data_IF_967344707109
#
_entry.id   IF_967344707109
#
_cell.length_a   1.000
_cell.length_b   1.000
_cell.length_c   1.000
_cell.angle_alpha   90.00
_cell.angle_beta   90.00
_cell.angle_gamma   90.00
#
_symmetry.space_group_name_H-M   'P 1'
#
loop_
_entity.id
_entity.type
_entity.pdbx_description
1 polymer ?
#
# COMPACT_ATOMS: atom_id res chain seq x y z
N UNK A 1 -18.86 -27.01 -27.44
CA UNK A 1 -17.12 -26.38 -26.55
C UNK A 1 -16.84 -25.15 -27.40
N UNK A 2 -16.33 -23.99 -26.61
CA UNK A 2 -16.05 -22.87 -27.15
C UNK A 2 -14.72 -23.17 -27.68
N UNK A 3 -14.69 -22.79 -29.28
CA UNK A 3 -13.66 -23.19 -30.13
C UNK A 3 -12.21 -21.99 -29.69
N UNK A 4 -10.86 -22.65 -29.57
CA UNK A 4 -9.98 -21.12 -29.75
C UNK A 4 -10.41 -20.36 -30.39
N UNK A 5 -9.97 -18.88 -30.05
CA UNK A 5 -9.96 -17.71 -31.07
C UNK A 5 -8.89 -18.41 -32.37
N UNK A 6 -8.98 -17.93 -33.73
CA UNK A 6 -7.92 -18.05 -34.39
C UNK A 6 -6.43 -17.53 -34.34
N UNK A 7 -6.01 -18.30 -34.72
CA UNK A 7 -4.21 -18.14 -34.71
C UNK A 7 -3.95 -16.46 -34.84
N UNK A 8 -4.47 -15.44 -35.79
CA UNK A 8 -4.49 -14.60 -36.28
C UNK A 8 -4.67 -13.36 -34.55
N UNK A 9 -5.89 -14.13 -34.17
CA UNK A 9 -7.02 -13.04 -33.14
C UNK A 9 -5.63 -13.65 -32.00
N UNK A 10 -5.17 -14.84 -31.17
CA UNK A 10 -4.24 -15.20 -30.70
C UNK A 10 -3.22 -14.39 -30.42
N UNK A 11 -2.66 -14.47 -31.61
CA UNK A 11 -1.22 -13.58 -31.82
C UNK A 11 -1.38 -11.98 -31.58
N UNK A 12 -2.69 -11.57 -32.03
CA UNK A 12 -2.82 -10.19 -31.92
C UNK A 12 -3.25 -9.94 -30.44
N UNK A 13 -3.49 -10.83 -29.49
CA UNK A 13 -4.46 -10.89 -27.84
C UNK A 13 -2.97 -10.77 -27.57
N UNK A 14 -1.80 -11.44 -27.67
CA UNK A 14 -0.70 -11.61 -27.04
C UNK A 14 0.23 -10.20 -27.22
N UNK A 15 0.07 -9.88 -28.69
CA UNK A 15 1.15 -8.77 -28.98
C UNK A 15 0.27 -7.45 -27.89
N UNK A 16 -0.95 -7.33 -28.47
CA UNK A 16 -1.89 -5.64 -27.60
C UNK A 16 -1.45 -5.98 -25.68
N UNK A 17 -1.70 -7.48 -25.50
CA UNK A 17 -1.61 -7.42 -24.03
C UNK A 17 0.22 -7.32 -23.44
N UNK A 18 0.90 -7.24 -24.29
CA UNK A 18 2.17 -6.74 -24.23
C UNK A 18 2.97 -5.78 -23.89
N UNK A 19 2.06 -5.27 -25.30
CA UNK A 19 2.37 -3.90 -25.01
C UNK A 19 1.70 -2.54 -24.39
N UNK A 20 0.44 -3.06 -23.92
CA UNK A 20 -0.05 -2.30 -23.01
C UNK A 20 0.57 -2.76 -21.32
N UNK A 21 1.36 -4.16 -21.03
CA UNK A 21 1.71 -4.17 -20.09
C UNK A 21 3.09 -3.60 -20.03
N UNK A 22 3.94 -3.43 -21.24
CA UNK A 22 5.20 -2.76 -21.08
C UNK A 22 4.95 -1.17 -20.91
N UNK A 23 3.59 -0.76 -21.34
CA UNK A 23 3.93 0.82 -20.85
C UNK A 23 2.76 0.99 -19.63
N UNK A 24 2.31 0.25 -19.08
CA UNK A 24 1.60 -0.02 -17.39
C UNK A 24 2.47 -0.58 -16.19
N UNK A 25 2.89 -1.42 -16.65
CA UNK A 25 3.67 -2.19 -15.77
C UNK A 25 5.44 -2.86 -15.85
N UNK A 26 6.23 -1.46 -15.95
CA UNK A 26 7.29 -1.86 -16.56
C UNK A 26 8.30 -3.05 -15.74
N UNK A 27 7.51 -3.51 -15.04
CA UNK A 27 8.25 -4.33 -14.00
C UNK A 27 8.41 -5.82 -14.45
N UNK A 28 7.49 -6.02 -15.53
CA UNK A 28 7.34 -7.38 -16.09
C UNK A 28 8.28 -7.30 -17.23
N UNK A 29 9.01 -8.76 -17.25
CA UNK A 29 9.47 -8.85 -18.13
C UNK A 29 8.21 -9.29 -19.71
N UNK A 30 7.40 -9.75 -19.07
CA UNK A 30 6.62 -10.15 -19.91
C UNK A 30 5.06 -10.59 -19.47
N UNK A 31 3.83 -10.38 -20.40
CA UNK A 31 2.56 -11.45 -19.40
C UNK A 31 2.46 -12.21 -21.25
N UNK A 32 2.65 -13.28 -20.11
CA UNK A 32 1.96 -14.82 -20.92
C UNK A 32 0.86 -15.06 -21.34
N UNK A 33 0.46 -15.76 -22.18
CA UNK A 33 -1.00 -15.87 -23.01
C UNK A 33 -0.82 -16.81 -23.51
N UNK A 34 -1.68 -17.98 -23.03
CA UNK A 34 -1.90 -19.35 -23.41
C UNK A 34 -3.97 -19.81 -23.56
N UNK A 35 -3.61 -20.20 -24.52
CA UNK A 35 -4.93 -20.67 -24.93
C UNK A 35 -5.06 -21.89 -24.32
N UNK A 36 -6.44 -22.31 -23.80
CA UNK A 36 -7.03 -23.92 -23.75
C UNK A 36 -8.34 -23.54 -23.82
N UNK A 37 -9.28 -24.54 -24.41
CA UNK A 37 -10.97 -24.73 -24.41
C UNK A 37 -11.78 -23.37 -25.07
N UNK A 38 -10.90 -22.14 -26.00
CA UNK A 38 -12.18 -21.39 -25.64
C UNK A 38 -11.40 -20.13 -24.89
N UNK A 39 -10.20 -20.36 -23.89
CA UNK A 39 -9.98 -19.46 -23.07
C UNK A 39 -8.03 -18.85 -23.06
N UNK A 40 -8.14 -17.60 -22.72
CA UNK A 40 -7.22 -17.24 -22.91
C UNK A 40 -6.94 -17.13 -21.28
N UNK A 41 -5.70 -17.93 -21.08
CA UNK A 41 -4.78 -17.74 -19.60
C UNK A 41 -3.80 -16.41 -19.36
N UNK A 42 -4.29 -15.76 -18.79
CA UNK A 42 -3.01 -14.00 -18.58
C UNK A 42 -2.04 -14.62 -16.91
N UNK A 43 -1.16 -14.59 -17.12
CA UNK A 43 0.30 -14.81 -16.47
C UNK A 43 0.94 -13.44 -16.75
N UNK A 44 1.52 -13.09 -15.65
CA UNK A 44 2.56 -11.98 -15.74
C UNK A 44 4.10 -12.32 -15.18
N UNK A 45 5.18 -12.29 -15.34
CA UNK A 45 6.20 -12.67 -15.14
C UNK A 45 7.45 -11.68 -14.62
N UNK A 46 8.04 -11.73 -14.04
CA UNK A 46 8.93 -10.91 -13.36
C UNK A 46 10.66 -11.38 -14.12
N UNK A 47 11.41 -10.43 -13.67
CA UNK A 47 12.86 -10.67 -14.12
C UNK A 47 13.38 -11.68 -13.28
N UNK A 48 13.70 -13.06 -13.57
CA UNK A 48 13.53 -14.00 -12.53
C UNK A 48 13.03 -14.90 -13.02
N UNK A 49 11.95 -15.11 -13.89
CA UNK A 49 11.23 -16.06 -13.80
C UNK A 49 9.80 -16.68 -13.20
N UNK A 50 10.13 -16.19 -12.08
CA UNK A 50 8.53 -15.88 -10.99
C UNK A 50 7.30 -15.35 -12.11
N UNK A 51 6.50 -16.53 -12.23
CA UNK A 51 5.25 -16.38 -12.88
C UNK A 51 3.82 -16.17 -11.54
N UNK A 52 3.04 -14.88 -11.88
CA UNK A 52 1.71 -14.70 -11.11
C UNK A 52 0.45 -15.06 -12.11
N UNK A 53 -0.34 -16.15 -12.08
CA UNK A 53 -1.73 -15.95 -12.71
C UNK A 53 -2.49 -14.24 -12.60
N UNK A 54 -2.78 -13.85 -13.72
CA UNK A 54 -4.02 -12.98 -13.40
C UNK A 54 -5.12 -12.68 -13.45
N UNK A 55 -5.39 -13.01 -14.45
CA UNK A 55 -7.18 -13.49 -15.52
C UNK A 55 -7.18 -14.29 -16.08
N UNK A 56 -8.18 -14.69 -16.36
CA UNK A 56 -8.90 -15.68 -17.97
C UNK A 56 -9.89 -14.88 -18.52
N UNK A 57 -9.88 -14.88 -19.77
CA UNK A 57 -10.54 -14.33 -20.80
C UNK A 57 -11.06 -15.17 -21.73
N UNK A 58 -12.75 -15.23 -21.56
CA UNK A 58 -13.62 -16.08 -22.18
C UNK A 58 -13.42 -15.51 -24.33
N UNK A 59 -13.20 -16.36 -25.46
CA UNK A 59 -13.65 -15.69 -26.43
C UNK A 59 -15.16 -16.29 -26.31
N UNK A 60 -15.78 -15.52 -26.23
CA UNK A 60 -17.52 -15.30 -27.33
C UNK A 60 -17.44 -15.41 -28.22
N UNK A 61 -16.99 -15.04 -29.66
CA UNK A 61 -16.77 -15.23 -30.85
C UNK A 61 -17.09 -13.44 -31.02
N UNK A 62 -17.17 -12.83 -30.11
CA UNK A 62 -17.04 -11.58 -30.60
C UNK A 62 -15.50 -10.72 -30.92
N UNK A 63 -15.44 -10.30 -32.10
CA UNK A 63 -13.65 -9.82 -31.86
C UNK A 63 -13.51 -9.03 -30.79
N UNK A 64 -12.07 -8.52 -30.11
CA UNK A 64 -12.25 -7.75 -29.03
C UNK A 64 -13.07 -7.57 -27.69
N UNK A 65 -14.04 -8.20 -27.70
CA UNK A 65 -14.50 -8.53 -26.34
C UNK A 65 -14.60 -10.16 -25.86
N UNK A 66 -14.04 -9.67 -24.42
CA UNK A 66 -13.60 -11.07 -23.54
C UNK A 66 -14.67 -11.27 -21.93
N UNK A 67 -15.17 -11.74 -22.05
CA UNK A 67 -15.45 -12.29 -20.53
C UNK A 67 -14.41 -12.88 -19.71
N UNK A 68 -14.71 -11.75 -18.92
CA UNK A 68 -13.45 -12.10 -17.60
C UNK A 68 -13.94 -12.75 -16.57
N UNK A 69 -12.72 -13.10 -16.33
CA UNK A 69 -12.53 -13.70 -14.96
C UNK A 69 -11.51 -13.47 -13.84
N UNK A 70 -11.72 -13.50 -12.73
CA UNK A 70 -10.36 -13.14 -12.05
C UNK A 70 -10.00 -14.41 -11.45
N UNK A 71 -8.26 -13.89 -11.65
CA UNK A 71 -7.81 -15.49 -10.99
C UNK A 71 -7.65 -15.03 -9.20
N UNK A 72 -7.95 -16.10 -8.47
CA UNK A 72 -7.92 -16.42 -6.96
C UNK A 72 -7.38 -17.28 -6.34
N UNK A 73 -6.10 -17.07 -5.76
CA UNK A 73 -4.78 -17.62 -5.00
C UNK A 73 -5.34 -18.53 -4.05
N UNK A 74 -6.75 -18.28 -3.58
CA UNK A 74 -7.18 -19.01 -2.13
C UNK A 74 -8.07 -20.07 -2.83
N UNK A 75 -8.23 -20.56 -4.00
CA UNK A 75 -8.89 -21.95 -4.49
C UNK A 75 -8.31 -22.38 -5.98
N UNK A 76 -6.81 -21.71 -5.91
CA UNK A 76 -6.14 -21.68 -7.17
C UNK A 76 -6.99 -22.04 -8.78
N UNK A 77 -8.24 -20.82 -8.69
CA UNK A 77 -8.77 -20.85 -9.69
C UNK A 77 -9.29 -19.66 -10.35
N UNK A 78 -10.32 -19.55 -11.26
CA UNK A 78 -10.35 -18.57 -11.87
C UNK A 78 -12.40 -17.88 -11.85
N UNK A 79 -12.47 -17.06 -11.27
CA UNK A 79 -13.68 -16.53 -10.72
C UNK A 79 -14.49 -15.38 -11.61
N UNK A 80 -15.60 -15.86 -12.49
CA UNK A 80 -15.75 -14.70 -13.38
C UNK A 80 -16.07 -13.78 -12.25
N UNK A 81 -15.82 -12.02 -13.02
CA UNK A 81 -16.09 -10.89 -12.85
C UNK A 81 -16.59 -9.69 -13.24
N UNK A 82 -16.87 -8.58 -12.96
CA UNK A 82 -17.26 -7.39 -12.89
C UNK A 82 -16.05 -6.50 -13.36
N UNK A 83 -16.05 -5.55 -14.64
CA UNK A 83 -14.93 -4.75 -14.89
C UNK A 83 -15.31 -3.60 -14.59
N UNK A 84 -14.06 -2.82 -14.30
CA UNK A 84 -14.94 -0.83 -13.97
C UNK A 84 -15.94 -0.71 -14.69
N UNK A 85 -16.10 -0.78 -16.16
CA UNK A 85 -17.09 -0.49 -17.02
C UNK A 85 -18.45 -1.28 -16.38
N UNK A 86 -18.62 -1.92 -15.56
CA UNK A 86 -19.52 -2.69 -14.99
C UNK A 86 -20.23 -3.40 -15.17
N UNK A 87 -19.33 -4.05 -16.56
CA UNK A 87 -19.85 -5.31 -17.48
C UNK A 87 -18.96 -6.56 -17.03
N UNK A 88 -19.31 -7.74 -17.67
CA UNK A 88 -18.60 -9.05 -17.43
C UNK A 88 -17.91 -8.99 -18.41
N UNK A 89 -18.06 -8.14 -19.56
CA UNK A 89 -16.74 -8.57 -20.56
C UNK A 89 -16.69 -7.20 -20.98
N UNK A 90 -15.29 -7.13 -21.59
CA UNK A 90 -14.65 -5.58 -22.27
C UNK A 90 -13.58 -5.89 -23.03
N UNK A 91 -12.73 -4.84 -22.88
CA UNK A 91 -11.37 -5.08 -23.90
C UNK A 91 -10.45 -6.23 -22.73
N UNK A 92 -9.69 -6.85 -23.98
CA UNK A 92 -8.57 -7.44 -23.16
C UNK A 92 -7.58 -6.31 -22.12
N UNK A 93 -7.56 -5.41 -22.54
CA UNK A 93 -6.75 -4.64 -21.75
C UNK A 93 -7.29 -3.75 -20.72
N UNK A 94 -8.49 -3.70 -20.41
CA UNK A 94 -9.41 -3.37 -19.51
C UNK A 94 -9.53 -3.96 -18.23
N UNK A 95 -9.57 -5.57 -19.03
CA UNK A 95 -9.10 -6.93 -17.76
C UNK A 95 -8.02 -7.45 -17.23
N UNK A 96 -6.86 -6.58 -18.26
CA UNK A 96 -5.41 -6.65 -18.07
C UNK A 96 -5.00 -5.53 -16.73
N UNK A 97 -5.99 -4.11 -16.88
CA UNK A 97 -6.11 -3.37 -16.24
C UNK A 97 -6.33 -4.18 -14.45
N UNK A 98 -7.90 -4.26 -14.51
CA UNK A 98 -8.37 -4.66 -13.72
C UNK A 98 -7.89 -5.74 -12.57
N UNK A 99 -6.95 -6.97 -12.97
CA UNK A 99 -6.34 -7.99 -12.60
C UNK A 99 -4.85 -7.20 -12.38
N UNK A 100 -4.49 -6.31 -12.82
CA UNK A 100 -2.87 -5.68 -12.83
C UNK A 100 -3.25 -4.80 -11.74
N UNK A 101 -3.65 -4.08 -11.59
CA UNK A 101 -4.30 -3.10 -10.31
C UNK A 101 -4.47 -4.02 -9.11
N UNK A 102 -5.23 -4.82 -8.89
CA UNK A 102 -5.40 -5.80 -7.74
C UNK A 102 -3.56 -6.41 -7.47
N UNK A 103 -2.89 -6.92 -8.78
CA UNK A 103 -2.03 -7.89 -7.99
C UNK A 103 -0.74 -7.74 -8.56
N UNK A 104 -0.61 -6.79 -9.35
CA UNK A 104 0.38 -5.96 -9.90
C UNK A 104 1.11 -4.87 -9.64
N UNK A 105 0.29 -4.29 -8.56
CA UNK A 105 0.17 -2.48 -8.49
C UNK A 105 1.45 -1.75 -8.95
N UNK A 106 0.61 -0.95 -9.60
CA UNK A 106 1.91 0.28 -10.49
C UNK A 106 2.69 0.51 -9.41
N UNK A 107 4.24 0.04 -9.81
CA UNK A 107 5.12 1.16 -9.10
C UNK A 107 4.49 2.49 -10.26
N UNK A 108 5.11 3.34 -9.65
CA UNK A 108 5.25 5.08 -10.23
C UNK A 108 5.91 5.04 -11.74
N UNK A 109 5.62 5.28 -12.61
CA UNK A 109 6.77 4.70 -14.16
C UNK A 109 8.22 5.48 -13.65
N UNK A 110 8.65 4.60 -13.68
CA UNK A 110 10.47 4.47 -13.82
C UNK A 110 10.09 5.45 -14.99
N UNK A 111 10.71 7.21 -14.33
CA UNK A 111 10.56 8.53 -15.48
C UNK A 111 9.85 9.57 -14.33
N UNK A 112 9.44 9.47 -13.76
CA UNK A 112 9.63 10.63 -12.85
C UNK A 112 10.39 10.45 -11.28
N UNK A 113 11.29 11.59 -11.04
CA UNK A 113 12.00 11.13 -9.89
C UNK A 113 11.35 10.41 -8.70
N UNK A 114 12.07 10.97 -7.95
CA UNK A 114 11.36 10.11 -6.54
C UNK A 114 10.16 10.88 -6.11
N UNK A 115 8.65 10.27 -5.62
CA UNK A 115 7.95 11.00 -5.04
C UNK A 115 8.11 12.26 -4.23
N UNK A 116 7.50 13.61 -4.30
CA UNK A 116 8.11 14.75 -3.83
C UNK A 116 6.76 14.49 -2.65
N UNK A 117 7.16 14.69 -1.38
CA UNK A 117 6.44 14.87 0.23
C UNK A 117 6.79 16.06 0.48
N UNK A 118 5.51 16.79 0.50
CA UNK A 118 5.09 18.57 0.55
C UNK A 118 5.81 18.40 1.97
N UNK A 119 6.35 19.68 2.76
CA UNK A 119 6.71 20.27 3.96
C UNK A 119 5.37 20.17 4.62
N UNK A 120 5.22 19.47 5.74
CA UNK A 120 3.92 19.69 6.65
C UNK A 120 3.87 18.29 7.53
N UNK A 121 2.60 17.74 7.71
CA UNK A 121 2.42 16.71 8.41
C UNK A 121 2.46 15.28 8.08
N UNK A 122 3.11 14.55 8.19
CA UNK A 122 3.08 13.12 7.43
C UNK A 122 2.54 12.04 8.08
N UNK A 123 1.55 11.35 8.24
CA UNK A 123 1.01 10.08 9.04
C UNK A 123 1.71 9.43 8.21
N UNK A 124 2.12 8.17 9.09
CA UNK A 124 2.17 6.59 8.44
C UNK A 124 0.98 5.81 9.45
N UNK A 125 0.52 4.86 8.04
CA UNK A 125 -0.86 5.01 8.43
C UNK A 125 -0.31 3.12 8.13
N UNK A 126 -0.39 2.51 9.09
CA UNK A 126 -0.48 0.56 9.07
C UNK A 126 -0.27 -0.06 10.35
N UNK A 127 -0.90 -1.31 10.66
CA UNK A 127 -1.19 -1.97 11.55
C UNK A 127 0.80 -2.51 11.95
N UNK A 128 0.41 -2.39 13.39
CA UNK A 128 1.77 -3.03 13.75
C UNK A 128 2.64 -4.39 13.14
N UNK A 129 4.18 -4.25 12.74
CA UNK A 129 5.23 -5.12 12.04
C UNK A 129 4.47 -4.44 10.97
N UNK A 130 4.15 -3.67 9.97
CA UNK A 130 3.56 -3.55 8.66
C UNK A 130 5.02 -2.42 7.94
N UNK A 131 6.42 -2.46 8.96
CA UNK A 131 7.52 -1.96 8.17
C UNK A 131 7.76 -0.32 8.49
N UNK A 132 6.78 0.33 9.23
CA UNK A 132 6.94 1.68 9.61
C UNK A 132 8.63 2.04 9.99
N UNK A 133 8.85 1.71 11.42
CA UNK A 133 9.91 1.60 11.98
C UNK A 133 11.51 1.77 11.46
N UNK A 134 10.77 1.00 10.56
CA UNK A 134 12.29 0.53 9.37
C UNK A 134 12.16 1.55 8.53
N UNK A 135 11.06 1.57 7.40
CA UNK A 135 11.13 2.94 6.59
C UNK A 135 11.54 4.65 7.24
N UNK A 136 10.84 4.48 8.42
CA UNK A 136 11.85 5.58 8.88
C UNK A 136 13.05 5.67 9.38
N UNK A 137 13.74 4.42 9.64
CA UNK A 137 15.35 4.55 9.95
C UNK A 137 15.99 4.88 8.30
N UNK A 138 15.36 3.91 7.84
CA UNK A 138 15.52 4.33 5.91
C UNK A 138 15.77 5.83 5.54
N UNK A 139 14.69 6.92 5.78
CA UNK A 139 14.61 7.82 5.26
C UNK A 139 15.56 8.78 5.69
N UNK A 140 15.90 8.68 7.78
CA UNK A 140 17.21 9.22 7.88
C UNK A 140 18.24 8.83 7.74
N UNK A 141 19.10 7.44 7.21
CA UNK A 141 20.26 7.39 6.89
C UNK A 141 20.44 7.61 5.74
N UNK A 142 19.35 8.28 4.72
CA UNK A 142 19.28 8.73 3.84
C UNK A 142 19.39 10.26 3.17
N UNK A 143 19.35 10.88 4.48
CA UNK A 143 19.06 12.18 4.88
C UNK A 143 17.83 13.02 4.02
N UNK A 144 17.05 12.19 4.27
CA UNK A 144 15.59 12.99 3.65
C UNK A 144 14.66 13.02 4.72
N UNK A 145 15.13 13.23 5.93
CA UNK A 145 14.19 13.38 7.40
C UNK A 145 15.22 13.15 8.38
N UNK A 146 15.26 14.61 9.22
CA UNK A 146 16.18 14.20 10.76
C UNK A 146 15.24 13.83 11.89
N UNK A 147 15.85 13.04 12.30
CA UNK A 147 15.52 12.14 13.53
C UNK A 147 14.56 12.81 14.33
N UNK A 148 14.84 14.20 14.49
CA UNK A 148 13.98 15.10 15.22
C UNK A 148 12.78 15.14 14.42
N UNK A 149 12.34 14.54 13.67
CA UNK A 149 11.39 15.10 12.55
C UNK A 149 10.10 14.02 13.26
N UNK A 150 10.61 12.69 13.51
CA UNK A 150 10.01 11.87 14.04
C UNK A 150 9.00 11.77 15.03
N UNK A 151 7.98 11.58 14.57
CA UNK A 151 7.16 12.17 16.65
C UNK A 151 6.68 10.51 16.68
N UNK A 152 7.31 9.52 17.33
CA UNK A 152 6.49 8.24 18.07
C UNK A 152 6.06 8.13 18.95
N UNK A 153 4.90 7.55 19.11
CA UNK A 153 4.03 7.21 20.12
C UNK A 153 4.69 6.27 20.65
N UNK A 154 5.65 5.54 20.42
CA UNK A 154 6.44 4.59 21.05
C UNK A 154 7.60 4.90 21.80
N UNK A 155 8.27 5.60 21.12
CA UNK A 155 9.68 6.60 21.71
C UNK A 155 9.04 7.45 23.45
N UNK A 156 7.42 8.04 22.43
CA UNK A 156 7.31 8.90 23.91
C UNK A 156 6.58 7.78 25.05
N UNK A 157 6.18 6.64 25.01
CA UNK A 157 5.97 5.85 26.19
C UNK A 157 7.08 5.19 26.91
N UNK A 158 8.22 5.01 25.90
CA UNK A 158 9.28 4.70 26.60
C UNK A 158 10.23 6.25 27.13
N UNK A 159 10.03 6.73 26.68
CA UNK A 159 10.59 8.48 27.85
C UNK A 159 9.84 8.48 29.34
N UNK A 160 8.60 8.21 29.17
CA UNK A 160 7.49 8.51 29.87
C UNK A 160 7.58 7.16 31.12
N UNK A 161 7.91 6.33 31.02
CA UNK A 161 7.98 4.63 31.93
C UNK A 161 9.66 4.80 32.34
N UNK A 162 10.13 5.50 31.88
CA UNK A 162 11.18 5.81 33.22
C UNK A 162 10.60 7.15 34.23
N UNK A 163 9.70 7.79 34.41
CA UNK A 163 9.10 8.87 35.38
C UNK A 163 7.86 8.90 35.58
N UNK A 164 7.23 7.59 35.21
CA UNK A 164 5.82 7.44 35.43
C UNK A 164 5.83 6.86 36.98
N UNK A 165 4.67 7.12 38.18
CA UNK A 165 4.18 6.48 39.33
C UNK A 165 4.08 5.18 38.40
N UNK A 166 4.51 4.10 39.30
CA UNK A 166 4.06 2.64 39.36
C UNK A 166 2.45 2.77 39.35
N UNK A 167 1.63 3.90 40.09
CA UNK A 167 0.24 3.50 40.29
C UNK A 167 -0.93 4.70 39.17
N UNK A 168 -0.47 4.79 37.87
CA UNK A 168 -0.97 5.76 36.98
C UNK A 168 -2.21 5.03 36.80
N UNK A 169 -3.85 5.79 36.74
CA UNK A 169 -4.08 5.22 35.22
C UNK A 169 -3.69 4.90 34.48
N UNK A 170 -3.78 3.32 33.33
CA UNK A 170 -3.74 3.04 32.16
C UNK A 170 -3.97 4.30 31.19
N UNK A 171 -5.35 4.49 31.11
CA UNK A 171 -6.22 6.29 30.51
C UNK A 171 -5.31 7.16 30.52
N UNK A 172 -5.27 7.56 32.06
CA UNK A 172 -4.24 8.75 32.15
C UNK A 172 -2.87 9.09 31.25
N UNK A 173 -2.19 7.66 31.30
CA UNK A 173 -0.65 7.79 31.12
C UNK A 173 -0.83 7.65 29.50
N UNK A 174 -1.95 7.27 28.63
CA UNK A 174 -2.12 7.49 26.79
C UNK A 174 -2.92 8.88 26.75
N UNK A 175 -3.31 8.96 27.71
CA UNK A 175 -3.85 10.97 27.28
C UNK A 175 -2.36 11.59 27.33
N UNK A 176 -1.46 11.46 28.34
CA UNK A 176 -0.43 12.27 28.45
C UNK A 176 1.11 11.62 27.32
N UNK A 177 0.42 10.64 26.85
CA UNK A 177 1.42 10.53 25.86
C UNK A 177 0.62 11.10 24.10
N UNK A 178 -0.06 11.18 24.51
CA UNK A 178 -1.10 11.61 23.20
C UNK A 178 -1.07 13.41 22.97
N UNK A 179 -0.86 13.86 24.22
CA UNK A 179 -0.67 15.02 23.78
C UNK A 179 0.66 15.79 24.00
N UNK A 180 1.56 15.00 24.73
CA UNK A 180 3.37 15.11 23.95
C UNK A 180 3.40 15.00 23.14
N UNK A 181 3.19 14.00 21.90
CA UNK A 181 3.14 14.03 20.73
C UNK A 181 2.56 15.10 19.61
N UNK A 182 1.33 15.43 20.38
CA UNK A 182 0.69 16.67 20.11
C UNK A 182 1.21 17.76 20.20
N UNK A 183 2.18 17.92 21.05
CA UNK A 183 2.69 19.43 21.15
C UNK A 183 4.14 19.49 20.47
N UNK A 184 4.52 18.09 20.65
CA UNK A 184 5.98 17.97 19.44
C UNK A 184 5.16 18.47 18.22
N UNK A 185 4.59 17.59 17.47
CA UNK A 185 4.31 17.66 16.38
C UNK A 185 3.78 19.15 16.27
N UNK A 186 2.67 19.74 16.84
CA UNK A 186 2.27 21.33 17.39
C UNK A 186 3.82 22.23 17.06
N UNK A 187 5.09 21.79 17.64
CA UNK A 187 6.24 22.47 17.76
C UNK A 187 6.45 23.02 16.29
N UNK A 188 6.80 21.55 15.78
CA UNK A 188 7.18 21.63 14.21
C UNK A 188 6.61 22.61 13.53
N UNK A 189 5.67 22.07 13.39
CA UNK A 189 4.78 22.78 12.38
C UNK A 189 4.22 24.47 12.58
N UNK A 190 4.58 24.61 13.87
CA UNK A 190 4.50 26.23 14.17
C UNK A 190 5.93 26.89 13.85
N UNK A 191 7.05 26.01 14.08
CA UNK A 191 8.71 26.49 12.75
C UNK A 191 8.54 25.98 11.55
N UNK A 192 7.67 25.81 11.07
CA UNK A 192 7.51 25.56 9.13
C UNK A 192 7.82 24.41 8.63
N UNK A 193 8.29 23.50 10.33
CA UNK A 193 9.05 22.41 10.03
C UNK A 193 8.50 20.80 9.33
N UNK A 194 8.69 19.88 9.19
CA UNK A 194 7.73 18.51 8.40
C UNK A 194 8.20 18.05 9.93
N UNK A 195 6.59 17.51 9.70
CA UNK A 195 6.61 16.65 11.72
C UNK A 195 5.73 14.86 10.87
N UNK A 196 6.95 13.90 11.35
CA UNK A 196 6.34 12.83 11.04
C UNK A 196 5.92 11.83 12.15
N UNK A 197 4.71 11.25 11.84
CA UNK A 197 3.71 11.14 13.06
C UNK A 197 3.53 9.70 13.09
N UNK A 198 4.94 9.17 13.38
CA UNK A 198 5.10 7.59 14.11
C UNK A 198 4.01 6.56 14.89
N UNK A 199 2.51 6.26 14.26
CA UNK A 199 1.93 5.29 14.68
C UNK A 199 1.26 4.50 13.97
N UNK A 200 0.43 3.54 14.94
CA UNK A 200 -0.62 2.96 13.48
C UNK A 200 -1.48 4.12 13.05
N UNK A 201 -1.78 4.84 13.23
CA UNK A 201 -2.67 5.69 12.62
C UNK A 201 -3.99 4.92 11.97
N UNK A 202 -4.35 3.96 12.64
CA UNK A 202 -5.22 3.02 11.38
C UNK A 202 -6.73 3.34 11.71
N UNK A 203 -7.18 4.07 13.26
CA UNK A 203 -8.52 4.75 12.52
C UNK A 203 -9.12 5.74 13.02
N UNK A 204 -10.02 6.39 12.01
CA UNK A 204 -10.16 8.09 12.06
C UNK A 204 -9.83 8.58 12.87
N UNK A 205 -10.46 8.73 14.05
CA UNK A 205 -10.29 9.36 15.32
C UNK A 205 -8.74 9.47 14.99
N UNK A 206 -7.99 8.50 15.08
CA UNK A 206 -6.64 9.21 15.56
C UNK A 206 -6.09 9.95 14.59
N UNK A 207 -6.75 9.80 13.11
CA UNK A 207 -6.02 10.41 12.16
C UNK A 207 -6.50 12.07 11.86
N UNK A 208 -8.02 12.04 12.67
CA UNK A 208 -8.88 13.62 12.88
C UNK A 208 -8.21 14.39 13.43
N UNK A 209 -7.95 14.13 14.28
CA UNK A 209 -6.83 14.69 15.78
C UNK A 209 -5.67 15.32 15.45
N UNK A 210 -5.12 14.45 14.29
CA UNK A 210 -3.77 15.06 13.80
C UNK A 210 -4.21 16.26 12.55
N UNK A 211 -5.24 16.14 11.82
CA UNK A 211 -5.35 16.25 10.82
C UNK A 211 -5.87 17.80 11.19
N UNK A 212 -6.61 18.01 12.58
CA UNK A 212 -7.04 19.03 12.70
C UNK A 212 -5.67 19.99 13.08
N UNK A 213 -4.95 19.18 13.65
CA UNK A 213 -3.44 20.04 14.04
C UNK A 213 -3.07 20.50 12.75
N UNK A 214 -2.73 20.01 11.94
CA UNK A 214 -2.08 20.28 10.59
C UNK A 214 -3.04 21.54 9.88
N UNK A 215 -4.33 21.42 10.18
CA UNK A 215 -4.81 22.63 9.30
C UNK A 215 -4.89 23.79 10.48
N UNK A 216 -4.54 24.12 11.59
CA UNK A 216 -4.43 25.13 12.05
C UNK A 216 -3.53 25.76 11.71
N UNK A 217 -2.25 24.91 10.80
CA UNK A 217 -0.98 25.80 10.64
C UNK A 217 -0.83 26.03 9.00
N UNK A 218 -1.86 25.36 8.62
CA UNK A 218 -2.45 25.82 6.76
C UNK A 218 -1.30 24.57 6.54
N UNK A 219 -0.73 23.70 7.32
CA UNK A 219 0.16 22.20 6.94
C UNK A 219 -0.44 21.50 6.20
N UNK A 220 0.26 21.03 4.91
CA UNK A 220 -0.08 19.71 4.09
C UNK A 220 -0.37 18.48 4.99
N UNK A 221 -1.17 17.73 4.80
CA UNK A 221 -1.27 16.57 4.99
C UNK A 221 -1.15 15.14 4.02
N UNK A 222 0.31 14.77 3.83
CA UNK A 222 0.87 13.72 3.69
C UNK A 222 0.16 12.26 4.03
N UNK A 223 -0.36 11.12 3.19
CA UNK A 223 -0.21 9.98 4.40
C UNK A 223 0.07 8.82 3.27
N UNK A 224 1.05 7.87 4.45
CA UNK A 224 1.59 7.14 3.61
C UNK A 224 1.59 5.48 4.50
N UNK A 225 0.71 4.73 3.64
CA UNK A 225 0.09 3.65 3.22
C UNK A 225 0.76 2.64 3.60
N UNK A 226 1.13 1.70 4.69
CA UNK A 226 1.75 0.38 4.39
C UNK A 226 0.48 -1.18 4.55
N UNK A 227 0.33 -0.98 3.45
CA UNK A 227 -0.66 -2.51 3.30
C UNK A 227 -0.08 -3.87 2.95
N UNK A 228 0.47 -4.21 4.04
CA UNK A 228 1.33 -5.62 3.88
C UNK A 228 -0.09 -6.55 3.80
N UNK A 229 -0.33 -7.98 3.61
CA UNK A 229 -1.26 -8.78 4.19
C UNK A 229 -1.46 -9.38 5.30
N UNK A 230 -2.05 -9.66 5.39
CA UNK A 230 -2.08 -10.74 7.07
C UNK A 230 -1.09 -11.32 7.15
N UNK A 231 -0.86 -12.49 6.29
CA UNK A 231 0.38 -13.36 6.62
C UNK A 231 1.94 -12.56 6.93
N UNK A 232 2.02 -11.84 5.95
CA UNK A 232 3.35 -10.84 5.89
C UNK A 232 3.57 -10.26 7.77
N UNK A 233 2.60 -9.79 8.17
CA UNK A 233 2.31 -9.04 9.12
C UNK A 233 2.60 -9.78 10.46
N UNK A 234 2.26 -10.95 10.33
CA UNK A 234 1.94 -12.10 11.26
C UNK A 234 3.92 -12.83 11.54
N UNK A 235 4.27 -13.02 9.80
CA UNK A 235 6.10 -13.38 9.80
C UNK A 235 6.21 -12.56 10.58
N UNK A 236 6.64 -11.03 9.77
CA UNK A 236 7.16 -9.90 10.35
C UNK A 236 7.41 -10.04 11.78
N UNK A 237 6.19 -10.04 12.62
CA UNK A 237 6.05 -9.85 13.71
C UNK A 237 6.28 -11.31 14.59
N UNK A 238 6.38 -12.46 13.83
CA UNK A 238 7.24 -13.75 14.60
C UNK A 238 8.10 -13.28 14.82
N UNK A 239 9.08 -12.62 13.60
CA UNK A 239 10.43 -11.87 14.03
C UNK A 239 10.84 -11.52 14.66
N UNK A 240 9.88 -10.55 15.23
CA UNK A 240 10.36 -9.29 16.14
C UNK A 240 10.28 -10.12 17.73
N UNK A 241 11.34 -10.14 18.34
CA UNK A 241 11.41 -10.33 19.89
C UNK A 241 10.32 -9.40 20.84
N UNK A 242 9.21 -9.41 20.61
CA UNK A 242 8.41 -8.17 21.05
C UNK A 242 6.67 -8.74 21.94
N UNK A 243 6.90 -9.13 23.02
CA UNK A 243 5.69 -9.42 23.94
C UNK A 243 4.91 -8.56 24.01
N UNK A 244 4.82 -6.99 24.06
CA UNK A 244 3.61 -5.97 23.83
C UNK A 244 2.61 -5.89 23.01
N UNK A 245 2.79 -6.80 22.13
CA UNK A 245 1.52 -7.07 21.31
C UNK A 245 1.29 -8.10 20.74
N UNK A 246 0.13 -8.37 20.53
CA UNK A 246 -0.47 -9.58 20.40
C UNK A 246 -0.67 -9.97 19.07
N UNK A 247 -0.82 -11.51 18.02
CA UNK A 247 -1.75 -11.60 17.00
C UNK A 247 -2.96 -11.24 16.96
N UNK A 248 -3.65 -10.61 17.96
CA UNK A 248 -5.07 -10.69 17.76
C UNK A 248 -4.70 -9.21 17.85
N UNK A 249 -4.31 -8.71 18.38
CA UNK A 249 -3.84 -6.94 18.24
C UNK A 249 -3.84 -6.81 16.60
N UNK A 250 -3.00 -7.36 15.89
CA UNK A 250 -2.56 -7.17 14.86
C UNK A 250 -3.49 -7.27 13.48
N UNK A 251 -4.43 -8.77 14.32
CA UNK A 251 -5.45 -8.91 13.22
C UNK A 251 -6.73 -7.99 13.15
N UNK A 252 -6.43 -7.48 14.44
CA UNK A 252 -7.97 -6.48 14.64
C UNK A 252 -7.56 -4.99 13.86
N UNK A 253 -5.92 -4.54 14.00
CA UNK A 253 -5.43 -3.32 13.66
C UNK A 253 -5.17 -3.82 11.71
N UNK A 254 -5.09 -4.50 11.24
CA UNK A 254 -5.36 -5.04 9.86
C UNK A 254 -6.54 -5.03 9.44
N UNK A 255 -7.71 -5.36 10.49
CA UNK A 255 -9.16 -5.57 10.09
C UNK A 255 -9.78 -3.71 9.54
N UNK A 256 -8.84 -3.07 10.79
CA UNK A 256 -9.18 -2.02 11.31
C UNK A 256 -8.87 -0.86 9.70
N UNK A 257 -7.53 -1.30 9.34
CA UNK A 257 -6.92 -0.72 7.91
C UNK A 257 -8.04 -1.13 6.86
N UNK A 258 -8.52 -2.38 6.77
CA UNK A 258 -8.63 -2.34 5.55
C UNK A 258 -10.29 -1.67 5.13
N UNK A 259 -10.96 -1.72 7.05
CA UNK A 259 -11.99 -0.73 6.86
C UNK A 259 -11.95 0.47 6.39
N UNK A 260 -10.75 1.38 6.65
CA UNK A 260 -10.61 2.72 7.35
C UNK A 260 -9.87 3.02 7.00
N UNK A 261 -8.54 2.70 5.84
CA UNK A 261 -7.62 3.38 5.60
C UNK A 261 -7.61 3.01 3.93
N UNK A 262 -8.75 3.05 3.08
CA UNK A 262 -8.68 3.39 1.76
C UNK A 262 -8.33 4.42 1.22
N UNK A 263 -7.56 4.52 0.19
CA UNK A 263 -6.98 5.67 -0.18
C UNK A 263 -8.06 6.92 -0.65
N UNK A 264 -9.36 6.57 -1.36
CA UNK A 264 -10.79 7.66 -1.17
C UNK A 264 -11.29 8.16 -0.34
N UNK A 265 -10.95 7.11 1.06
CA UNK A 265 -11.37 7.58 2.14
C UNK A 265 -10.27 8.50 3.15
N UNK A 266 -9.43 8.38 2.94
CA UNK A 266 -8.22 9.47 3.60
C UNK A 266 -8.35 10.41 2.84
N UNK A 267 -8.18 10.87 1.52
CA UNK A 267 -8.57 12.27 0.74
C UNK A 267 -9.86 12.71 1.41
N UNK A 268 -11.01 11.99 1.46
CA UNK A 268 -12.36 12.69 2.28
C UNK A 268 -11.95 12.99 3.82
N UNK A 269 -10.83 12.08 4.51
CA UNK A 269 -10.79 13.12 5.89
C UNK A 269 -9.89 14.44 5.76
N UNK A 270 -9.09 14.79 5.01
CA UNK A 270 -8.56 15.78 4.81
C UNK A 270 -6.71 15.63 4.13
N UNK A 271 -6.35 14.34 3.62
CA UNK A 271 -5.31 14.37 3.07
C UNK A 271 -5.44 15.05 1.72
N UNK A 272 -3.89 15.98 2.17
CA UNK A 272 -3.80 16.50 0.14
C UNK A 272 -2.67 15.64 -0.83
N UNK A 273 -2.36 14.52 0.02
CA UNK A 273 -1.74 13.35 -0.86
C UNK A 273 -1.80 11.96 0.01
N UNK A 274 -1.43 10.81 -0.88
CA UNK A 274 -1.69 9.19 -0.62
C UNK A 274 -0.77 8.72 -0.80
N UNK A 275 -0.08 7.93 -0.18
CA UNK A 275 0.91 7.11 -1.37
C UNK A 275 0.89 5.82 0.10
N UNK A 276 0.82 4.65 -1.31
CA UNK A 276 1.40 3.41 -0.82
C UNK A 276 2.85 3.24 -0.96
N UNK A 277 3.63 3.00 0.79
CA UNK A 277 4.75 2.46 0.41
C UNK A 277 4.86 1.27 0.54
N UNK A 278 6.13 0.93 -0.87
CA UNK A 278 6.67 -0.30 -1.03
C UNK A 278 7.14 -1.77 0.04
N UNK A 279 6.81 -2.54 -0.08
CA UNK A 279 7.23 -3.52 1.36
C UNK A 279 7.75 -4.50 0.33
N UNK A 280 7.88 -5.63 1.95
CA UNK A 280 9.04 -6.74 1.50
C UNK A 280 8.39 -8.26 0.50
N UNK A 281 7.08 -8.29 0.69
CA UNK A 281 6.42 -8.82 -0.62
C UNK A 281 6.11 -8.34 -1.78
N UNK A 282 6.65 -6.94 -1.99
CA UNK A 282 6.71 -6.24 -2.99
C UNK A 282 8.33 -6.73 -3.53
N UNK A 283 9.26 -7.19 -3.01
CA UNK A 283 10.34 -7.59 -3.22
C UNK A 283 11.33 -6.17 -2.60
N UNK A 284 10.65 -4.79 -2.28
CA UNK A 284 11.44 -3.95 -1.99
C UNK A 284 11.71 -4.11 0.08
N UNK A 285 13.25 -3.55 -0.05
CA UNK A 285 13.56 -3.29 0.94
C UNK A 285 13.01 -1.85 1.49
N UNK A 286 13.25 -1.87 2.82
CA UNK A 286 13.18 -0.45 3.59
C UNK A 286 13.91 0.74 2.74
N UNK A 287 15.41 0.65 2.60
CA UNK A 287 15.95 1.36 1.71
C UNK A 287 15.46 2.10 0.33
N UNK A 288 14.93 0.62 -0.52
CA UNK A 288 14.20 0.91 -1.35
C UNK A 288 13.38 1.32 -1.47
N UNK A 289 12.41 0.90 -0.47
CA UNK A 289 10.93 1.74 -0.74
C UNK A 289 11.09 3.45 -0.14
N UNK A 290 12.12 3.80 0.62
CA UNK A 290 12.54 5.22 1.40
C UNK A 290 13.00 5.83 -0.10
N UNK A 291 13.64 5.30 -0.60
CA UNK A 291 14.52 5.69 -2.63
C UNK A 291 13.14 6.72 -3.35
N UNK A 292 11.51 5.32 -3.17
CA UNK A 292 10.86 6.08 -3.80
C UNK A 292 10.53 7.32 -3.23
N UNK A 293 10.73 7.77 -2.55
CA UNK A 293 10.07 9.04 -1.53
C UNK A 293 11.37 10.50 -1.56
N UNK A 294 11.15 11.77 -1.75
CA UNK A 294 12.05 12.69 -1.64
C UNK A 294 10.98 13.92 -0.65
N UNK A 295 11.73 13.94 0.81
CA UNK A 295 10.81 15.08 1.51
C UNK A 295 11.66 16.46 1.09
N UNK A 296 10.80 17.01 1.19
CA UNK A 296 10.88 19.37 1.03
C UNK A 296 10.88 19.45 2.34
#
# INVERSE_FOLDING_TARGET
>A
MPKNPPESVQLHLRQRLNAHAAERWPQLTRVHVRFRAGFAYVDGEWEGGERLPLCRLRFTGVLHTWGFALYQAGDDGYRDGILPSGLPAGSAEEALDCAGDLYLRPHAPRGSGPTRVAAGLVLLVGPPASGKTSFVRALIARGQIDEDAVVSSDEIRAEFLGTSPADADPDAADARIFEERDRRIVARLAAGRTAVAESTNVTPKARARLIAIATRFDAPVTMLRFTPDLGALLEQHAERDRADITVADIRASAAVMARHAGAGQLHAEGAHAVHDVPGRRQGTTPAEAAAHFSFA
#
